data_IF_240119611328
#
_entry.id   IF_240119611328
#
_cell.length_a   1.000
_cell.length_b   1.000
_cell.length_c   1.000
_cell.angle_alpha   90.00
_cell.angle_beta   90.00
_cell.angle_gamma   90.00
#
_symmetry.space_group_name_H-M   'P 1'
#
loop_
_entity.id
_entity.type
_entity.pdbx_description
1 polymer ?
#
# COMPACT_ATOMS: atom_id res chain seq x y z
N UNK A 1 -19.97 8.78 12.31
CA UNK A 1 -18.65 8.65 12.01
C UNK A 1 -19.13 8.04 13.51
N UNK A 2 -18.37 6.28 13.66
CA UNK A 2 -18.38 5.52 14.77
C UNK A 2 -16.74 6.03 15.71
N UNK A 3 -17.33 5.59 17.17
CA UNK A 3 -16.03 5.85 17.74
C UNK A 3 -14.95 5.05 17.01
N UNK A 4 -14.83 3.86 16.21
CA UNK A 4 -13.66 3.50 15.82
C UNK A 4 -12.70 3.81 14.57
N UNK A 5 -14.10 4.28 13.53
CA UNK A 5 -13.50 4.77 12.46
C UNK A 5 -12.86 6.40 12.61
N UNK A 6 -13.25 7.00 14.05
CA UNK A 6 -12.23 8.15 14.50
C UNK A 6 -10.80 7.90 15.11
N UNK A 7 -10.92 6.62 16.15
CA UNK A 7 -9.29 6.10 16.72
C UNK A 7 -8.64 5.89 15.57
N UNK A 8 -9.14 4.98 14.02
CA UNK A 8 -8.37 4.73 12.94
C UNK A 8 -7.98 6.06 12.23
N UNK A 9 -9.24 6.62 12.14
CA UNK A 9 -8.27 7.76 11.02
C UNK A 9 -7.08 8.58 12.49
N UNK A 10 -7.30 9.16 13.16
CA UNK A 10 -6.50 9.45 14.87
C UNK A 10 -4.80 8.41 13.97
N UNK A 11 -5.12 7.27 14.28
CA UNK A 11 -4.04 6.52 14.11
C UNK A 11 -3.57 6.85 12.69
N UNK A 12 -4.54 6.52 11.69
CA UNK A 12 -3.71 6.82 10.29
C UNK A 12 -3.02 7.79 10.32
N UNK A 13 -3.51 8.91 10.84
CA UNK A 13 -2.71 10.46 10.83
C UNK A 13 -1.18 9.90 11.76
N UNK A 14 -1.05 9.83 12.89
CA UNK A 14 0.05 9.45 13.22
C UNK A 14 1.04 8.61 12.55
N UNK A 15 0.65 7.91 11.93
CA UNK A 15 1.46 6.70 11.07
C UNK A 15 1.97 7.68 10.15
N UNK A 16 1.28 8.71 9.43
CA UNK A 16 1.48 8.85 7.95
C UNK A 16 3.21 10.15 7.65
N UNK A 17 3.54 9.82 6.96
CA UNK A 17 4.71 10.15 6.47
C UNK A 17 4.72 11.19 5.30
N UNK A 18 4.58 12.33 5.44
CA UNK A 18 4.08 12.85 4.24
C UNK A 18 5.17 13.42 3.20
N UNK A 19 6.32 12.94 3.69
CA UNK A 19 7.07 13.27 2.60
C UNK A 19 7.01 11.96 1.31
N UNK A 20 7.39 10.80 1.94
CA UNK A 20 7.23 9.68 1.69
C UNK A 20 5.84 9.02 0.84
N UNK A 21 4.91 10.06 1.73
CA UNK A 21 3.25 9.36 1.06
C UNK A 21 3.11 8.15 1.39
N UNK A 22 3.61 7.77 2.23
CA UNK A 22 3.25 6.15 3.04
C UNK A 22 2.76 6.49 4.27
N UNK A 23 2.55 4.86 4.80
CA UNK A 23 2.34 4.59 6.98
C UNK A 23 3.89 4.36 7.05
N UNK A 24 4.33 4.68 8.29
CA UNK A 24 5.70 4.75 8.81
C UNK A 24 5.10 3.92 9.99
N UNK A 25 5.87 2.77 10.51
CA UNK A 25 5.97 2.25 11.63
C UNK A 25 7.46 1.63 12.03
N UNK A 26 7.46 2.16 13.14
CA UNK A 26 9.13 1.24 13.71
C UNK A 26 10.33 1.38 12.69
N UNK A 27 10.11 2.30 12.33
CA UNK A 27 11.18 3.31 11.29
C UNK A 27 11.23 2.71 9.72
N UNK A 28 9.96 1.64 9.36
CA UNK A 28 9.76 1.25 8.08
C UNK A 28 8.17 1.68 7.34
N UNK A 29 8.55 1.92 6.19
CA UNK A 29 7.33 2.31 5.11
C UNK A 29 6.71 1.06 4.84
N UNK A 30 5.32 0.30 5.54
CA UNK A 30 4.72 -0.46 5.40
C UNK A 30 3.82 -0.29 4.02
N UNK A 31 3.57 -0.95 3.06
CA UNK A 31 3.08 -1.22 2.02
C UNK A 31 1.48 -1.24 2.38
N UNK A 32 1.46 -2.44 3.38
CA UNK A 32 -0.32 -2.85 3.00
C UNK A 32 -0.87 -2.28 4.10
N UNK A 33 -0.17 -1.62 5.29
CA UNK A 33 -0.91 -0.44 6.15
C UNK A 33 -0.71 0.80 5.26
N UNK A 34 -0.46 1.30 4.06
CA UNK A 34 -0.50 2.36 3.33
C UNK A 34 -1.59 2.55 2.71
N UNK A 35 -1.85 0.77 1.77
CA UNK A 35 -3.03 1.01 1.02
C UNK A 35 -4.63 0.63 1.97
N UNK A 36 -4.21 0.25 3.70
CA UNK A 36 -5.38 0.39 4.07
C UNK A 36 -5.65 1.76 5.04
N UNK A 37 -4.67 2.81 4.71
CA UNK A 37 -4.90 4.42 5.00
C UNK A 37 -5.37 4.54 3.68
N UNK A 38 -4.98 4.49 2.51
CA UNK A 38 -5.33 4.82 1.30
C UNK A 38 -7.35 4.75 1.48
N UNK A 39 -7.47 4.17 1.98
CA UNK A 39 -9.08 3.21 2.08
C UNK A 39 -9.40 4.31 2.77
N UNK A 40 -9.05 4.19 3.96
CA UNK A 40 -9.99 5.56 5.13
C UNK A 40 -9.52 6.81 4.49
N UNK A 41 -8.62 7.19 3.54
CA UNK A 41 -8.79 8.63 2.93
C UNK A 41 -9.40 9.00 1.94
N UNK A 42 -9.86 7.46 1.16
CA UNK A 42 -10.98 7.55 0.49
C UNK A 42 -12.76 7.76 0.95
N UNK A 43 -13.17 6.92 2.06
CA UNK A 43 -13.96 7.28 2.76
C UNK A 43 -14.05 8.18 3.30
N UNK A 44 -13.01 9.26 3.82
CA UNK A 44 -12.61 10.92 4.41
C UNK A 44 -13.14 11.88 3.55
N UNK A 45 -12.96 11.03 1.78
CA UNK A 45 -12.86 12.50 1.15
C UNK A 45 -11.58 12.84 0.52
N UNK A 46 -10.34 12.35 0.99
CA UNK A 46 -9.39 13.01 1.03
C UNK A 46 -8.61 12.36 -0.38
N UNK A 47 -9.14 12.52 -1.38
CA UNK A 47 -9.27 11.79 -2.55
C UNK A 47 -7.35 11.58 -2.86
N UNK A 48 -6.72 13.27 -3.03
CA UNK A 48 -5.45 13.25 -3.24
C UNK A 48 -4.17 12.53 -2.56
N UNK A 49 -4.53 12.55 -1.10
CA UNK A 49 -3.64 11.72 -0.25
C UNK A 49 -3.99 10.13 -0.78
N UNK A 50 -5.17 9.74 -0.88
CA UNK A 50 -4.97 8.15 -0.95
C UNK A 50 -4.37 8.33 -2.34
N UNK A 51 -4.67 9.09 -3.45
CA UNK A 51 -4.10 8.87 -4.85
C UNK A 51 -2.41 8.84 -4.45
N UNK A 52 -1.72 9.53 -3.52
CA UNK A 52 -0.37 9.51 -3.79
C UNK A 52 -0.12 8.20 -2.72
N UNK A 53 -1.09 7.94 -1.81
CA UNK A 53 -0.23 6.21 -1.49
C UNK A 53 -0.89 5.35 -2.04
N UNK A 54 -1.98 4.99 -2.88
CA UNK A 54 -2.08 4.10 -3.66
C UNK A 54 -0.73 3.93 -4.72
N UNK A 55 -0.53 5.29 -5.58
CA UNK A 55 0.87 5.20 -6.31
C UNK A 55 1.97 4.27 -5.67
N UNK A 56 2.13 5.06 -4.43
CA UNK A 56 3.30 4.00 -3.74
C UNK A 56 3.29 2.30 -3.33
N UNK A 57 2.36 2.22 -2.87
CA UNK A 57 1.76 0.84 -2.90
C UNK A 57 2.01 0.19 -4.20
N UNK A 58 1.52 0.75 -5.66
CA UNK A 58 1.73 0.09 -6.85
C UNK A 58 3.38 0.07 -6.90
N UNK A 59 4.22 0.83 -6.86
CA UNK A 59 5.27 1.13 -7.19
C UNK A 59 6.43 -0.38 -6.37
N UNK A 60 5.56 -0.81 -5.26
CA UNK A 60 6.05 -1.89 -4.38
C UNK A 60 5.36 -2.98 -3.80
N UNK A 61 4.47 -3.10 -4.82
CA UNK A 61 3.42 -4.06 -4.73
C UNK A 61 4.07 -5.25 -5.44
N UNK A 62 4.62 -4.95 -6.74
CA UNK A 62 4.98 -5.82 -7.73
C UNK A 62 6.61 -5.70 -8.05
N UNK A 63 7.19 -6.73 -8.35
CA UNK A 63 8.61 -6.27 -9.23
C UNK A 63 8.26 -5.59 -10.66
N UNK A 64 9.38 -4.71 -11.16
CA UNK A 64 9.00 -4.36 -12.16
C UNK A 64 9.37 -4.92 -13.13
N UNK A 65 10.20 -6.05 -13.02
CA UNK A 65 10.02 -7.30 -14.27
C UNK A 65 8.48 -8.64 -14.34
N UNK A 66 7.77 -8.28 -13.08
CA UNK A 66 6.75 -8.82 -13.06
C UNK A 66 5.38 -8.47 -14.18
N UNK A 67 5.35 -9.66 -14.85
CA UNK A 67 4.55 -9.96 -15.96
C UNK A 67 3.19 -9.31 -15.94
N UNK A 68 2.39 -7.92 -16.95
CA UNK A 68 1.67 -7.74 -15.93
C UNK A 68 -0.22 -7.97 -16.04
N UNK A 69 0.21 -9.36 -17.24
CA UNK A 69 -0.41 -10.27 -17.15
C UNK A 69 -0.99 -10.67 -15.93
N UNK A 70 0.49 -10.96 -15.38
CA UNK A 70 0.18 -11.67 -13.96
C UNK A 70 0.12 -10.80 -12.29
N UNK A 71 0.39 -9.80 -12.86
CA UNK A 71 0.71 -8.65 -11.60
C UNK A 71 -0.37 -8.16 -11.00
N UNK A 72 -0.80 -8.93 -9.86
CA UNK A 72 -1.58 -8.84 -8.49
C UNK A 72 -2.69 -10.34 -8.90
N UNK A 73 -2.24 -10.82 -8.97
CA UNK A 73 -2.80 -11.94 -9.29
C UNK A 73 -2.53 -13.27 -8.62
N UNK A 74 -0.78 -13.39 -8.99
CA UNK A 74 -0.17 -14.70 -8.33
C UNK A 74 1.28 -13.87 -8.57
N UNK A 75 1.59 -14.09 -7.04
CA UNK A 75 3.25 -13.96 -6.38
C UNK A 75 4.14 -14.51 -7.89
N UNK A 76 3.97 -15.53 -8.10
CA UNK A 76 4.63 -16.69 -8.68
C UNK A 76 3.61 -17.38 -10.04
N UNK A 77 4.04 -17.41 -11.00
CA UNK A 77 3.23 -17.60 -12.09
C UNK A 77 4.08 -18.41 -13.26
N UNK A 78 3.30 -19.53 -13.85
CA UNK A 78 4.13 -20.83 -14.84
C UNK A 78 4.90 -19.99 -15.71
N UNK A 79 5.14 -18.42 -16.17
CA UNK A 79 5.63 -17.98 -17.44
C UNK A 79 7.27 -17.41 -16.50
N UNK A 80 7.16 -17.90 -15.01
CA UNK A 80 8.25 -16.63 -14.33
C UNK A 80 9.78 -17.93 -14.72
N UNK A 81 10.29 -17.75 -15.01
CA UNK A 81 11.77 -18.02 -15.01
C UNK A 81 12.04 -18.76 -13.87
N UNK A 82 12.10 -20.34 -13.42
CA UNK A 82 12.47 -21.16 -12.18
C UNK A 82 12.24 -20.39 -10.63
N UNK A 83 11.66 -20.49 -10.22
CA UNK A 83 11.59 -19.59 -8.50
C UNK A 83 12.46 -20.99 -7.71
N UNK A 84 14.10 -21.10 -8.43
CA UNK A 84 14.84 -21.65 -7.73
C UNK A 84 15.31 -22.94 -8.65
N UNK A 85 16.51 -22.94 -9.15
CA UNK A 85 17.00 -24.24 -9.48
C UNK A 85 17.91 -24.11 -7.96
N UNK A 86 17.66 -25.03 -6.96
CA UNK A 86 18.60 -25.70 -6.36
C UNK A 86 20.07 -25.10 -6.16
#
# INVERSE_FOLDING_TARGET
MSALQRALADMHEQLWDDDRGMVRLYGLHLVRETALGALLDLESGRVERARRALREVLKHQYPMDADPRWAGTFKTHAAQPDAGTL
#
